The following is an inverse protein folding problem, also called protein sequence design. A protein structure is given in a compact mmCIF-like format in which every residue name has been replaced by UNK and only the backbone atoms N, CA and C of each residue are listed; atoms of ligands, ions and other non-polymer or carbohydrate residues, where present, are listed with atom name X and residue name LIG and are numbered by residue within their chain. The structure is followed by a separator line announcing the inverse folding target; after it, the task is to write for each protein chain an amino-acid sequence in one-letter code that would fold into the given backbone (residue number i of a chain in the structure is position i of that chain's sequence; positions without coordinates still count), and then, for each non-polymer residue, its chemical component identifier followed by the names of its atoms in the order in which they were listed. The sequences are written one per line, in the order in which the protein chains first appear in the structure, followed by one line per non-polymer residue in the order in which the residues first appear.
data_IF_864340133650
#
_entry.id   IF_864340133650
#
_cell.length_a   1.000
_cell.length_b   1.000
_cell.length_c   1.000
_cell.angle_alpha   90.00
_cell.angle_beta   90.00
_cell.angle_gamma   90.00
#
_symmetry.space_group_name_H-M   'P 1'
#
loop_
_entity.id
_entity.type
_entity.pdbx_description
1 polymer ?
#
# COMPACT_ATOMS: atom_id res chain seq x y z
N UNK A 1 -2.87 -4.66 -6.48
CA UNK A 1 -3.48 -3.80 -5.94
C UNK A 1 -3.80 -2.42 -6.12
N UNK A 2 -5.03 -2.11 -5.94
CA UNK A 2 -5.94 -1.48 -6.74
C UNK A 2 -6.00 0.00 -5.94
N UNK A 3 -5.64 0.93 -6.22
CA UNK A 3 -5.68 2.51 -5.07
C UNK A 3 -7.40 2.70 -4.65
N UNK A 4 -7.91 3.25 -3.64
CA UNK A 4 -9.07 3.91 -3.95
C UNK A 4 -8.79 5.11 -3.01
N UNK A 5 -8.80 6.47 -2.98
CA UNK A 5 -8.24 6.91 -2.12
C UNK A 5 -10.01 7.63 -1.98
N UNK A 6 -10.30 8.14 -0.71
CA UNK A 6 -11.46 8.49 -0.23
C UNK A 6 -11.57 9.56 0.36
N UNK A 7 -10.54 10.83 -0.19
CA UNK A 7 -10.61 11.83 0.43
C UNK A 7 -11.63 13.22 -0.41
N UNK A 8 -11.60 14.15 0.63
CA UNK A 8 -12.25 14.86 -0.34
C UNK A 8 -12.05 15.23 -1.75
N UNK A 9 -10.70 15.52 -1.85
CA UNK A 9 -9.92 16.11 -3.12
C UNK A 9 -10.18 14.91 -4.55
N UNK A 10 -10.88 13.47 -3.97
CA UNK A 10 -10.35 12.67 -4.49
C UNK A 10 -11.97 12.77 -5.64
N UNK A 11 -13.06 13.15 -5.01
CA UNK A 11 -14.27 13.25 -5.68
C UNK A 11 -15.06 14.13 -5.59
N UNK A 12 -14.31 15.18 -6.36
CA UNK A 12 -15.17 16.66 -6.56
C UNK A 12 -16.69 16.83 -7.50
N UNK A 13 -17.86 17.45 -6.22
CA UNK A 13 -19.25 17.57 -6.70
C UNK A 13 -20.19 16.71 -5.93
N UNK A 14 -20.23 16.21 -5.13
CA UNK A 14 -21.36 15.43 -4.01
C UNK A 14 -21.35 15.46 -2.81
N UNK A 15 -22.25 15.86 -1.46
CA UNK A 15 -22.07 15.02 -0.63
C UNK A 15 -21.37 13.78 -0.14
N UNK A 16 -21.39 13.62 1.28
CA UNK A 16 -20.68 12.64 1.73
C UNK A 16 -20.80 11.26 1.63
N UNK A 17 -22.64 11.30 0.73
CA UNK A 17 -23.02 9.78 0.63
C UNK A 17 -23.10 9.89 -0.98
N UNK A 18 -22.46 10.91 -2.01
CA UNK A 18 -22.42 10.68 -3.22
C UNK A 18 -20.80 9.97 -3.65
N UNK A 19 -20.12 10.62 -2.72
CA UNK A 19 -18.65 10.23 -2.33
C UNK A 19 -18.62 8.64 -2.04
N UNK A 20 -19.10 8.29 -1.19
CA UNK A 20 -19.05 6.26 -0.59
C UNK A 20 -19.44 5.94 -1.69
N UNK A 21 -20.80 6.33 -2.88
CA UNK A 21 -21.09 5.36 -3.78
C UNK A 21 -20.36 5.96 -4.96
N UNK A 22 -19.76 7.01 -5.15
CA UNK A 22 -18.34 6.83 -6.18
C UNK A 22 -16.76 5.78 -5.75
N UNK A 23 -16.68 5.88 -4.74
CA UNK A 23 -15.82 5.06 -3.81
C UNK A 23 -15.80 3.69 -4.03
N UNK A 24 -17.34 2.94 -3.89
CA UNK A 24 -17.59 2.02 -3.72
C UNK A 24 -17.75 1.54 -5.32
N UNK A 25 -18.37 2.56 -6.25
CA UNK A 25 -17.94 1.90 -7.90
C UNK A 25 -16.85 1.98 -8.42
N UNK A 26 -16.04 2.85 -7.90
CA UNK A 26 -14.54 2.88 -8.20
C UNK A 26 -13.79 1.80 -7.68
N UNK A 27 -13.98 0.86 -6.75
CA UNK A 27 -13.69 -0.33 -6.17
C UNK A 27 -14.06 -1.63 -6.45
N UNK A 28 -15.49 -1.42 -7.21
CA UNK A 28 -15.74 -3.03 -7.87
C UNK A 28 -15.05 -2.31 -9.73
N UNK A 29 -14.97 -1.58 -9.63
CA UNK A 29 -14.27 -1.10 -10.84
C UNK A 29 -12.48 -1.45 -10.97
N UNK A 30 -11.39 -1.17 -10.23
CA UNK A 30 -10.20 -1.54 -9.61
C UNK A 30 -10.46 -3.36 -9.73
N UNK A 31 -11.05 -3.97 -9.26
CA UNK A 31 -11.59 -5.31 -9.35
C UNK A 31 -11.58 -5.99 -11.35
N UNK A 32 -12.89 -5.50 -11.63
CA UNK A 32 -12.83 -5.33 -12.93
C UNK A 32 -12.08 -5.49 -14.22
N UNK A 33 -10.51 -4.14 -13.47
CA UNK A 33 -9.56 -3.39 -14.21
C UNK A 33 -9.04 -4.83 -13.92
N UNK A 34 -8.18 -5.86 -12.89
CA UNK A 34 -7.67 -7.00 -12.68
C UNK A 34 -6.94 -7.06 -11.63
N UNK A 35 -7.30 -5.86 -10.51
CA UNK A 35 -6.64 -5.65 -8.94
C UNK A 35 -7.53 -7.24 -8.10
N UNK A 36 -6.46 -7.61 -7.64
CA UNK A 36 -7.04 -9.19 -6.60
C UNK A 36 -6.93 -8.35 -4.56
N UNK A 37 -6.63 -7.27 -4.82
CA UNK A 37 -6.52 -6.65 -3.73
C UNK A 37 -7.28 -4.75 -3.46
N UNK A 38 -8.11 -4.63 -3.00
CA UNK A 38 -8.77 -2.98 -3.32
C UNK A 38 -8.10 -2.48 -1.93
N UNK A 39 -7.21 -1.45 -2.10
CA UNK A 39 -6.59 -0.55 -0.97
C UNK A 39 -7.53 0.87 -0.81
N UNK A 40 -8.37 1.10 0.33
CA UNK A 40 -9.01 2.09 0.46
C UNK A 40 -8.42 3.33 1.60
N UNK A 41 -8.38 4.16 1.12
CA UNK A 41 -7.58 5.28 2.13
C UNK A 41 -8.69 6.75 2.21
N UNK A 42 -8.50 6.39 3.42
CA UNK A 42 -9.16 7.61 4.18
C UNK A 42 -8.98 8.85 4.40
N UNK A 43 -7.39 8.81 4.30
CA UNK A 43 -6.24 9.53 4.93
C UNK A 43 -5.13 9.58 3.89
N UNK A 44 -4.74 11.25 3.30
CA UNK A 44 -3.56 11.08 2.68
C UNK A 44 -2.20 10.78 3.23
N UNK A 45 -1.06 10.07 2.56
CA UNK A 45 0.18 9.93 3.88
C UNK A 45 1.03 10.90 3.36
N UNK A 46 0.26 11.81 3.06
CA UNK A 46 1.66 13.06 2.29
C UNK A 46 1.28 14.11 3.57
N UNK A 47 2.18 15.22 4.01
CA UNK A 47 1.70 16.43 4.68
C UNK A 47 0.82 17.39 4.77
N UNK A 48 0.24 17.52 5.58
CA UNK A 48 -0.99 18.58 5.80
C UNK A 48 -1.93 18.41 6.87
N UNK A 49 -2.94 18.72 7.10
CA UNK A 49 -3.98 18.65 8.38
C UNK A 49 -4.21 16.80 9.09
N UNK A 50 -3.99 16.73 9.79
CA UNK A 50 -4.38 15.01 10.40
C UNK A 50 -6.10 15.31 10.41
N UNK A 51 -6.47 14.28 10.38
CA UNK A 51 -7.68 14.13 10.73
C UNK A 51 -7.75 13.66 12.02
N UNK A 52 -9.36 13.78 12.47
CA UNK A 52 -9.50 12.81 13.59
C UNK A 52 -9.59 11.29 13.44
N UNK A 53 -9.44 10.34 14.21
CA UNK A 53 -9.91 9.02 13.98
C UNK A 53 -11.07 8.65 13.44
N UNK A 54 -12.04 9.38 14.28
CA UNK A 54 -13.53 9.29 13.71
C UNK A 54 -13.61 9.88 12.82
N UNK A 55 -13.15 11.06 11.77
CA UNK A 55 -13.50 11.64 10.51
C UNK A 55 -12.92 10.58 9.45
N UNK A 56 -11.92 9.85 9.83
CA UNK A 56 -11.25 8.25 8.97
C UNK A 56 -12.08 7.81 8.99
N UNK A 57 -12.63 7.16 9.98
CA UNK A 57 -13.79 5.59 9.91
C UNK A 57 -14.74 6.62 9.23
N UNK A 58 -15.33 7.55 9.49
CA UNK A 58 -16.53 7.99 9.17
C UNK A 58 -16.51 8.03 7.09
N UNK A 59 -14.94 8.02 6.79
CA UNK A 59 -15.03 8.10 5.39
C UNK A 59 -15.09 6.15 4.90
N UNK A 60 -13.99 5.61 5.56
CA UNK A 60 -13.75 4.07 5.63
C UNK A 60 -14.95 3.50 5.16
N UNK A 61 -15.43 3.18 6.79
CA UNK A 61 -16.12 2.21 7.28
C UNK A 61 -17.79 2.45 6.27
N UNK A 62 -18.37 3.29 6.01
CA UNK A 62 -19.07 3.14 4.77
C UNK A 62 -18.45 2.54 3.44
N UNK A 63 -17.83 3.07 2.89
CA UNK A 63 -17.27 2.47 1.25
C UNK A 63 -16.67 0.96 1.40
N UNK A 64 -16.41 0.08 2.91
CA UNK A 64 -15.82 -0.90 3.10
C UNK A 64 -17.71 -1.92 3.08
N UNK A 65 -18.46 -1.46 4.00
CA UNK A 65 -20.29 -1.57 4.13
C UNK A 65 -20.23 -1.63 2.27
N UNK A 66 -20.28 -0.70 1.54
CA UNK A 66 -21.14 -0.96 0.19
C UNK A 66 -20.14 -1.87 -0.22
N UNK A 67 -19.14 -1.64 -0.82
CA UNK A 67 -17.98 -2.85 -1.11
C UNK A 67 -18.64 -4.39 -1.07
N UNK A 68 -18.66 -4.87 0.76
CA UNK A 68 -19.57 -5.89 0.61
C UNK A 68 -20.88 -6.33 0.62
N UNK A 69 -21.83 -5.07 0.78
CA UNK A 69 -23.10 -5.31 0.23
C UNK A 69 -22.76 -5.73 -1.11
N UNK A 70 -21.82 -5.21 -2.10
CA UNK A 70 -22.27 -5.25 -3.27
C UNK A 70 -21.76 -6.84 -3.93
N UNK A 71 -21.00 -7.57 -2.42
CA UNK A 71 -21.09 -8.80 -3.15
C UNK A 71 -19.43 -9.00 -3.50
N UNK A 72 -18.85 -7.95 -3.30
CA UNK A 72 -17.32 -8.58 -3.52
C UNK A 72 -16.44 -9.17 -2.87
N UNK A 73 -15.70 -10.60 -3.60
CA UNK A 73 -14.88 -11.11 -2.62
C UNK A 73 -13.27 -10.77 -2.77
N UNK A 74 -13.40 -10.08 -3.30
CA UNK A 74 -11.73 -9.27 -3.47
C UNK A 74 -11.22 -8.72 -2.14
N UNK A 75 -9.79 -9.07 -1.84
CA UNK A 75 -8.89 -8.90 -0.56
C UNK A 75 -9.37 -7.12 -0.37
N UNK A 76 -9.95 -7.11 0.98
CA UNK A 76 -10.04 -5.41 1.04
C UNK A 76 -8.61 -4.93 1.82
N UNK A 77 -7.97 -3.91 1.68
CA UNK A 77 -7.23 -3.71 2.14
C UNK A 77 -7.77 -2.06 3.03
N UNK A 78 -7.45 -1.71 4.68
CA UNK A 78 -7.45 -0.21 4.74
C UNK A 78 -5.92 0.38 4.57
N UNK A 79 -5.35 1.63 4.20
CA UNK A 79 -4.67 2.29 4.86
C UNK A 79 -4.79 3.46 5.84
N UNK A 80 -4.31 2.60 6.53
CA UNK A 80 -4.39 3.15 8.19
C UNK A 80 -3.16 2.84 9.10
N UNK A 81 -2.65 3.79 10.27
CA UNK A 81 -1.92 3.32 10.63
C UNK A 81 -2.47 3.40 12.47
N UNK A 82 -3.38 3.71 12.45
CA UNK A 82 -4.18 3.45 13.84
C UNK A 82 -4.73 2.55 14.07
N UNK A 83 -4.33 1.93 15.30
CA UNK A 83 -4.91 0.67 16.21
C UNK A 83 -7.03 1.33 16.28
N UNK A 84 -7.27 1.83 16.57
CA UNK A 84 -8.51 2.15 16.70
C UNK A 84 -9.36 2.06 15.34
N UNK A 85 -9.32 2.54 14.23
CA UNK A 85 -9.32 3.14 13.18
C UNK A 85 -9.28 1.45 12.10
N UNK A 86 -7.98 0.64 12.25
CA UNK A 86 -7.53 -0.61 11.97
C UNK A 86 -8.95 -1.76 12.56
N UNK A 87 -9.04 -1.42 13.97
CA UNK A 87 -10.10 -2.54 14.71
C UNK A 87 -11.49 -2.12 14.03
N UNK A 88 -12.27 -0.89 13.69
CA UNK A 88 -13.24 -0.58 13.03
C UNK A 88 -13.26 -0.96 11.72
N UNK A 89 -12.00 -1.00 10.85
CA UNK A 89 -12.18 -1.26 9.51
C UNK A 89 -12.32 -2.95 9.64
N UNK A 90 -11.10 -4.13 10.19
CA UNK A 90 -11.87 -5.10 10.22
C UNK A 90 -13.15 -5.50 10.45
N UNK A 91 -13.71 -4.99 11.54
CA UNK A 91 -14.64 -5.73 12.18
C UNK A 91 -16.07 -4.80 11.01
N UNK A 92 -15.64 -3.90 10.22
CA UNK A 92 -16.44 -3.90 8.98
C UNK A 92 -16.54 -4.73 7.75
N UNK A 93 -15.54 -5.34 7.46
CA UNK A 93 -15.21 -6.49 6.76
C UNK A 93 -13.89 -6.30 5.69
N UNK A 94 -12.83 -5.42 6.17
CA UNK A 94 -11.68 -5.21 5.61
C UNK A 94 -10.96 -6.25 6.15
N UNK A 95 -9.45 -7.11 5.14
CA UNK A 95 -9.37 -8.73 5.23
C UNK A 95 -7.85 -8.00 5.44
N UNK A 96 -7.53 -6.87 5.35
CA UNK A 96 -5.88 -6.67 5.79
C UNK A 96 -5.90 -5.11 6.02
N UNK A 97 -4.67 -4.86 7.14
CA UNK A 97 -4.55 -3.00 7.32
C UNK A 97 -3.06 -3.16 6.45
N UNK A 98 -3.24 -1.87 5.70
CA UNK A 98 -1.76 -1.45 4.83
C UNK A 98 -1.03 -0.43 6.00
N UNK A 99 0.13 -0.45 6.98
CA UNK A 99 0.25 0.70 7.89
C UNK A 99 1.76 1.04 7.06
N UNK A 100 1.76 2.54 6.29
CA UNK A 100 2.91 2.89 6.27
C UNK A 100 3.51 3.69 7.15
N UNK A 101 3.32 3.66 7.82
CA UNK A 101 4.45 3.78 9.38
C UNK A 101 5.26 3.41 9.91
N UNK A 102 5.18 1.83 9.92
CA UNK A 102 5.99 0.97 10.50
C UNK A 102 5.73 0.45 12.17
N UNK A 103 4.99 0.59 12.12
CA UNK A 103 4.28 0.51 13.32
C UNK A 103 4.55 1.08 14.48
N UNK A 104 4.11 2.57 14.03
CA UNK A 104 4.66 3.89 14.98
C UNK A 104 3.33 3.59 16.29
N UNK A 105 1.94 3.18 15.80
CA UNK A 105 1.21 3.08 17.04
C UNK A 105 1.63 1.99 17.50
N UNK A 106 1.74 1.73 18.79
CA UNK A 106 1.99 0.38 19.20
C UNK A 106 1.12 -0.55 19.41
N UNK A 107 -0.39 -0.13 19.25
CA UNK A 107 -1.40 -0.91 19.62
C UNK A 107 -1.79 -1.57 18.34
N UNK A 108 -1.54 -0.96 17.16
CA UNK A 108 -1.59 -1.47 16.01
C UNK A 108 -1.84 -2.79 15.53
N UNK A 109 -0.45 -3.43 15.49
CA UNK A 109 -0.36 -4.74 15.70
C UNK A 109 -1.34 -6.02 16.55
N UNK A 110 -1.64 -6.05 17.22
CA UNK A 110 -2.49 -6.35 18.89
C UNK A 110 -3.61 -5.90 17.92
N UNK A 111 -4.16 -4.93 17.45
CA UNK A 111 -5.71 -4.95 17.06
C UNK A 111 -6.10 -5.40 15.57
N UNK A 112 -4.88 -5.46 15.03
CA UNK A 112 -5.31 -6.37 14.08
C UNK A 112 -4.64 -7.99 14.42
N UNK A 113 -4.23 -8.52 15.11
CA UNK A 113 -3.99 -9.69 15.08
C UNK A 113 -5.79 -10.10 16.22
N UNK A 114 -5.73 -9.42 17.13
CA UNK A 114 -7.44 -10.02 17.57
C UNK A 114 -8.66 -9.91 17.16
N UNK A 115 -8.09 -9.59 15.30
CA UNK A 115 -9.28 -9.56 14.63
C UNK A 115 -8.89 -10.44 13.53
N UNK A 116 -7.69 -11.27 13.06
CA UNK A 116 -7.30 -12.17 12.74
C UNK A 116 -7.05 -11.49 11.19
N UNK A 117 -6.90 -10.12 11.29
CA UNK A 117 -6.60 -9.77 9.61
C UNK A 117 -5.12 -9.68 9.01
N UNK A 118 -4.72 -9.42 7.86
CA UNK A 118 -3.56 -9.44 7.27
C UNK A 118 -2.77 -7.72 7.84
N UNK A 119 -1.51 -8.14 7.83
CA UNK A 119 -0.67 -6.22 8.05
C UNK A 119 0.36 -6.19 6.86
N UNK A 120 0.31 -4.90 6.65
CA UNK A 120 1.50 -4.74 5.72
C UNK A 120 1.73 -3.91 6.35
N UNK A 121 3.60 -3.94 6.78
CA UNK A 121 4.27 -3.42 7.09
C UNK A 121 5.45 -2.45 6.35
N UNK A 122 5.22 -0.93 6.64
CA UNK A 122 5.74 -0.03 5.71
C UNK A 122 7.11 0.47 5.94
N UNK A 123 8.20 0.73 5.59
CA UNK A 123 9.38 1.15 6.11
C UNK A 123 9.11 2.71 5.79
N UNK A 124 8.82 3.35 7.25
CA UNK A 124 9.03 4.95 7.19
C UNK A 124 9.95 5.21 7.81
N UNK A 125 10.93 6.49 8.00
CA UNK A 125 12.25 6.81 8.36
C UNK A 125 11.56 7.88 9.20
N UNK A 126 10.76 8.28 8.82
CA UNK A 126 10.10 9.64 9.23
C UNK A 126 8.85 9.64 10.35
N UNK A 127 8.50 10.80 10.99
CA UNK A 127 7.19 10.47 12.01
C UNK A 127 6.30 10.64 10.96
N UNK A 128 5.08 9.94 11.13
CA UNK A 128 4.02 9.81 10.17
C UNK A 128 3.55 11.59 10.05
N UNK A 129 3.34 11.57 8.79
CA UNK A 129 2.59 13.41 8.22
C UNK A 129 4.05 14.12 8.02
N UNK A 130 5.46 13.75 9.13
CA UNK A 130 6.47 14.82 8.77
C UNK A 130 7.00 14.38 7.38
N UNK A 131 6.87 13.32 6.07
CA UNK A 131 7.29 13.00 4.80
C UNK A 131 7.11 14.36 4.27
N UNK A 132 8.09 15.69 4.27
CA UNK A 132 8.57 16.48 4.09
C UNK A 132 9.95 16.49 3.08
N UNK A 133 10.54 17.60 1.94
CA UNK A 133 11.21 17.52 0.96
C UNK A 133 12.47 17.83 1.76
N UNK A 134 12.61 17.07 2.99
CA UNK A 134 14.74 16.87 2.97
C UNK A 134 14.30 15.35 2.46
N UNK A 135 14.61 14.84 1.68
CA UNK A 135 15.05 13.64 1.31
C UNK A 135 16.20 12.90 2.27
N UNK A 136 16.60 12.06 2.89
CA UNK A 136 17.16 11.32 3.39
C UNK A 136 17.63 10.51 2.35
N UNK A 137 19.12 9.62 3.01
CA UNK A 137 19.88 9.13 2.38
C UNK A 137 19.87 7.93 3.73
N UNK A 138 19.39 6.50 3.20
CA UNK A 138 20.15 5.26 3.90
C UNK A 138 19.83 3.98 3.22
N UNK A 139 20.87 3.46 3.60
CA UNK A 139 21.29 1.84 2.64
C UNK A 139 20.20 0.83 2.90
N UNK A 140 20.40 0.30 1.34
CA UNK A 140 19.05 -0.78 1.56
C UNK A 140 19.30 -1.88 2.47
N UNK A 141 20.10 -2.13 3.26
CA UNK A 141 19.94 -2.88 4.12
C UNK A 141 19.66 -3.16 5.68
N UNK A 142 19.41 -1.47 5.98
CA UNK A 142 18.99 -1.21 7.13
C UNK A 142 17.28 -0.68 7.04
N UNK A 143 16.83 -0.96 5.46
CA UNK A 143 15.21 -1.08 4.96
C UNK A 143 15.33 -2.38 5.51
N UNK A 144 15.88 -3.27 5.04
CA UNK A 144 15.98 -4.77 5.37
C UNK A 144 15.46 -5.24 6.87
N UNK A 145 16.99 -4.61 7.54
CA UNK A 145 16.93 -5.04 9.00
C UNK A 145 15.72 -4.17 10.06
N UNK A 146 15.35 -3.13 9.78
CA UNK A 146 14.01 -2.53 9.79
C UNK A 146 12.78 -3.19 9.76
N UNK A 147 12.20 -3.60 8.36
CA UNK A 147 11.40 -4.53 7.88
C UNK A 147 11.28 -5.57 8.49
N UNK A 148 12.51 -6.66 9.31
CA UNK A 148 12.57 -7.73 9.52
C UNK A 148 12.12 -7.29 11.29
N UNK A 149 12.83 -6.31 11.53
CA UNK A 149 12.48 -6.40 12.76
C UNK A 149 11.13 -6.07 13.24
N UNK A 150 10.02 -5.14 12.42
CA UNK A 150 8.75 -4.80 12.49
C UNK A 150 8.11 -6.06 12.06
N UNK A 151 8.56 -7.01 11.38
CA UNK A 151 7.89 -8.26 11.48
C UNK A 151 7.61 -9.13 12.83
N UNK A 152 9.06 -9.22 13.17
CA UNK A 152 9.01 -9.86 14.36
C UNK A 152 8.44 -9.20 15.94
N UNK A 153 8.11 -7.88 15.44
CA UNK A 153 7.45 -7.62 16.59
C UNK A 153 5.20 -7.47 16.39
N UNK A 154 5.61 -7.69 14.94
CA UNK A 154 3.88 -7.73 14.62
C UNK A 154 3.63 -9.48 14.89
N UNK A 155 4.29 -10.33 14.48
CA UNK A 155 4.14 -11.61 15.12
C UNK A 155 4.30 -11.81 16.43
N UNK A 156 4.92 -11.15 17.36
CA UNK A 156 5.18 -11.30 18.84
C UNK A 156 3.51 -10.35 19.12
N UNK A 157 2.89 -9.66 18.66
CA UNK A 157 1.94 -9.19 18.91
C UNK A 157 0.34 -10.08 18.60
N UNK A 158 0.98 -11.39 17.68
CA UNK A 158 0.04 -12.50 17.28
C UNK A 158 -0.20 -12.28 16.04
N UNK A 159 0.28 -11.28 15.11
CA UNK A 159 -0.31 -11.67 13.92
C UNK A 159 0.24 -12.89 12.95
N UNK A 160 0.06 -13.46 12.29
CA UNK A 160 0.34 -15.13 11.91
C UNK A 160 1.56 -14.51 11.06
N UNK A 161 2.44 -15.47 10.73
CA UNK A 161 3.80 -14.95 9.79
C UNK A 161 2.94 -15.35 8.24
N UNK A 162 2.75 -15.84 8.12
CA UNK A 162 1.68 -16.06 6.86
C UNK A 162 0.57 -14.58 6.00
N UNK A 163 -0.05 -14.20 7.22
CA UNK A 163 -0.37 -12.82 7.00
C UNK A 163 0.28 -11.62 7.11
N UNK A 164 1.54 -11.67 6.95
CA UNK A 164 2.12 -10.70 7.04
C UNK A 164 2.91 -9.78 5.38
N UNK A 165 2.95 -8.83 4.93
CA UNK A 165 3.86 -8.21 3.91
C UNK A 165 4.22 -7.00 4.61
N UNK A 166 5.85 -7.15 3.58
CA UNK A 166 6.52 -5.66 4.11
C UNK A 166 6.60 -4.78 3.05
N UNK A 167 6.97 -3.81 3.32
CA UNK A 167 7.14 -2.57 2.04
C UNK A 167 8.61 -1.54 2.03
N UNK A 168 9.40 -1.80 1.18
CA UNK A 168 10.42 -1.06 1.87
C UNK A 168 9.96 0.69 1.68
N UNK A 169 8.54 0.85 1.30
CA UNK A 169 8.30 2.38 1.36
C UNK A 169 8.84 3.40 0.21
N UNK A 170 9.25 3.09 -0.69
CA UNK A 170 9.15 3.70 -1.89
C UNK A 170 8.78 5.55 -2.25
N UNK A 171 9.39 6.22 -2.31
CA UNK A 171 9.10 7.49 -2.04
C UNK A 171 8.51 8.47 -0.82
N UNK A 172 8.79 7.40 0.40
CA UNK A 172 8.41 8.04 1.71
C UNK A 172 9.67 8.97 2.32
N UNK A 173 10.21 9.92 1.27
CA UNK A 173 10.81 10.82 2.13
C UNK A 173 12.42 10.69 1.79
N UNK A 174 12.71 9.88 1.05
CA UNK A 174 13.91 9.27 0.60
C UNK A 174 14.24 9.45 -0.24
N UNK A 175 15.34 9.67 -0.82
CA UNK A 175 15.89 10.59 -1.80
C UNK A 175 15.80 9.74 -3.12
N UNK A 176 15.64 9.82 -4.59
CA UNK A 176 15.57 8.96 -5.67
C UNK A 176 16.68 8.06 -5.77
N UNK A 177 17.86 8.49 -5.21
CA UNK A 177 19.06 7.41 -5.41
C UNK A 177 19.14 6.39 -4.16
N UNK A 178 18.63 6.70 -3.04
CA UNK A 178 18.52 5.65 -2.22
C UNK A 178 16.99 4.89 -2.27
N UNK A 179 15.59 5.56 -3.33
CA UNK A 179 14.62 4.52 -4.05
C UNK A 179 15.11 3.74 -5.19
N UNK A 180 16.31 4.33 -6.05
CA UNK A 180 16.70 3.45 -7.09
C UNK A 180 18.06 2.47 -6.35
N UNK A 181 18.54 2.63 -5.24
CA UNK A 181 19.33 1.72 -4.56
C UNK A 181 18.38 0.24 -4.22
N UNK A 182 17.42 0.48 -3.08
CA UNK A 182 16.35 0.20 -3.07
C UNK A 182 15.70 -1.19 -3.80
N UNK A 183 15.40 -0.27 -4.78
CA UNK A 183 15.13 -1.45 -6.40
C UNK A 183 15.83 -2.15 -7.02
N UNK A 184 17.18 -2.17 -6.78
CA UNK A 184 18.26 -2.72 -7.09
C UNK A 184 18.37 -4.00 -5.82
N UNK A 185 18.09 -3.83 -4.68
CA UNK A 185 18.23 -4.66 -3.46
C UNK A 185 16.96 -5.66 -3.16
N UNK A 186 15.97 -5.71 -4.40
CA UNK A 186 14.60 -6.51 -4.07
C UNK A 186 15.02 -7.72 -4.17
N UNK A 187 16.32 -8.17 -4.93
CA UNK A 187 16.47 -9.81 -4.79
C UNK A 187 17.09 -10.27 -2.93
N UNK A 188 17.54 -8.95 -2.31
CA UNK A 188 17.72 -8.49 -1.03
C UNK A 188 16.68 -8.77 -0.12
N UNK A 189 15.41 -7.93 0.12
CA UNK A 189 14.44 -7.66 0.59
C UNK A 189 13.92 -9.14 0.49
N UNK A 190 13.04 -9.95 -0.89
CA UNK A 190 12.50 -11.07 -1.10
C UNK A 190 13.26 -12.25 -0.12
N UNK A 191 14.74 -12.31 0.29
CA UNK A 191 15.06 -12.97 1.04
C UNK A 191 15.03 -13.02 2.56
N UNK A 192 13.75 -12.03 2.61
CA UNK A 192 13.98 -11.93 4.30
C UNK A 192 12.70 -12.82 4.37
N UNK A 193 12.25 -13.42 3.86
CA UNK A 193 11.27 -14.54 3.61
C UNK A 193 9.96 -14.07 4.17
N UNK A 194 9.11 -12.79 3.53
CA UNK A 194 7.80 -12.28 3.55
C UNK A 194 7.39 -11.88 2.68
N UNK A 195 6.25 -11.92 1.99
CA UNK A 195 5.78 -11.35 0.65
C UNK A 195 5.77 -9.84 0.76
N UNK A 196 6.84 -9.18 -0.41
CA UNK A 196 7.00 -7.94 -0.95
C UNK A 196 5.60 -6.93 -1.56
N UNK A 197 5.49 -5.76 -0.94
CA UNK A 197 4.83 -5.12 -1.81
C UNK A 197 5.67 -3.89 -2.07
N UNK A 198 4.91 -3.66 -3.28
CA UNK A 198 6.31 -2.12 -3.87
C UNK A 198 5.32 -1.22 -4.32
N UNK A 199 4.72 0.33 -3.67
CA UNK A 199 4.32 0.71 -4.23
C UNK A 199 4.96 1.89 -4.24
N UNK A 200 5.10 2.01 -6.21
CA UNK A 200 5.80 2.45 -6.92
C UNK A 200 5.25 3.52 -8.22
N UNK A 201 4.18 3.74 -8.22
CA UNK A 201 3.26 4.37 -9.13
C UNK A 201 2.93 5.75 -8.74
N UNK A 202 3.42 6.66 -9.68
CA UNK A 202 3.26 8.15 -9.69
C UNK A 202 3.99 8.85 -8.61
N UNK A 203 5.06 8.15 -8.28
CA UNK A 203 6.19 8.48 -7.20
C UNK A 203 7.48 9.27 -8.46
N UNK A 204 8.47 9.98 -7.75
CA UNK A 204 9.64 10.77 -7.90
C UNK A 204 10.58 9.36 -8.34
N UNK A 205 10.60 8.59 -8.30
CA UNK A 205 11.69 7.46 -8.39
C UNK A 205 11.62 6.83 -9.58
N UNK A 206 10.15 7.03 -9.93
CA UNK A 206 10.05 6.80 -11.43
C UNK A 206 9.66 7.66 -12.47
N UNK A 207 10.01 8.72 -12.12
CA UNK A 207 9.88 10.24 -12.75
C UNK A 207 10.98 11.37 -12.97
N UNK A 208 11.67 11.39 -11.91
CA UNK A 208 12.72 12.57 -11.67
C UNK A 208 14.14 11.78 -13.01
N UNK A 209 14.38 10.58 -12.75
CA UNK A 209 15.31 10.16 -13.61
C UNK A 209 15.01 9.75 -15.11
N UNK A 210 13.92 10.51 -15.73
CA UNK A 210 13.53 10.27 -17.05
C UNK A 210 13.27 11.84 -17.16
N UNK A 211 13.53 12.56 -16.50
CA UNK A 211 13.02 14.16 -16.10
C UNK A 211 11.38 14.52 -16.82
N UNK A 212 10.63 13.39 -16.44
CA UNK A 212 8.83 13.31 -16.86
C UNK A 212 8.56 13.88 -15.30
N UNK A 213 6.87 14.23 -15.11
CA UNK A 213 6.38 14.43 -14.37
C UNK A 213 5.95 13.52 -13.64
N UNK A 214 5.81 12.95 -12.04
CA UNK A 214 5.16 12.24 -11.56
C UNK A 214 4.27 10.74 -11.90
N UNK A 215 3.10 11.71 -12.68
CA UNK A 215 2.01 11.26 -13.37
C UNK A 215 2.37 10.05 -14.67
N UNK A 216 3.82 10.40 -14.92
CA UNK A 216 3.97 9.13 -16.03
C UNK A 216 4.06 8.02 -16.20
N UNK A 217 3.48 7.22 -16.67
CA UNK A 217 3.17 5.84 -17.05
C UNK A 217 4.60 5.11 -17.37
N UNK A 218 5.24 5.68 -18.12
CA UNK A 218 6.49 4.74 -18.33
C UNK A 218 7.60 4.12 -17.43
N UNK A 219 7.73 5.06 -16.25
CA UNK A 219 8.79 4.66 -15.21
C UNK A 219 8.12 3.73 -14.74
N UNK A 220 6.60 3.86 -14.37
CA UNK A 220 5.52 3.18 -13.58
C UNK A 220 6.31 1.61 -13.96
N UNK A 221 5.72 1.61 -15.28
CA UNK A 221 5.62 0.46 -16.15
C UNK A 221 6.88 -0.15 -15.70
N UNK A 222 8.21 0.59 -15.80
CA UNK A 222 9.43 0.07 -15.91
C UNK A 222 9.94 -0.70 -14.54
N UNK A 223 9.30 -0.25 -13.41
CA UNK A 223 9.90 -0.57 -11.96
C UNK A 223 8.43 -1.62 -11.76
N UNK A 224 7.34 -1.94 -12.49
CA UNK A 224 6.56 -2.76 -12.44
C UNK A 224 6.90 -4.09 -13.00
N UNK A 225 7.35 -3.60 -14.37
CA UNK A 225 8.16 -5.01 -14.89
C UNK A 225 9.11 -5.12 -14.29
N UNK A 226 10.22 -4.49 -13.82
CA UNK A 226 11.36 -5.30 -13.06
C UNK A 226 10.80 -5.81 -11.93
N UNK A 227 9.96 -5.82 -11.26
CA UNK A 227 9.92 -6.07 -9.72
C UNK A 227 8.71 -7.34 -9.51
N UNK A 228 7.87 -7.53 -10.91
CA UNK A 228 7.47 -8.51 -11.05
C UNK A 228 7.98 -9.32 -11.59
N UNK A 229 9.30 -9.18 -12.51
CA UNK A 229 9.91 -9.92 -13.16
C UNK A 229 10.97 -11.00 -11.90
N UNK A 230 10.87 -10.35 -10.64
CA UNK A 230 12.23 -10.85 -9.88
C UNK A 230 10.82 -11.12 -8.48
N UNK A 231 9.81 -11.23 -8.65
CA UNK A 231 8.88 -12.24 -8.09
C UNK A 231 8.03 -11.53 -6.78
N UNK A 232 8.26 -9.94 -6.93
CA UNK A 232 7.72 -9.22 -6.36
C UNK A 232 6.37 -9.69 -6.05
N UNK A 233 5.43 -9.84 -5.05
CA UNK A 233 4.08 -10.63 -5.11
C UNK A 233 2.69 -9.35 -5.20
N UNK A 234 2.80 -8.41 -4.26
CA UNK A 234 1.99 -7.19 -4.31
C UNK A 234 2.67 -5.90 -5.28
N UNK A 235 1.74 -5.45 -6.20
CA UNK A 235 2.22 -4.04 -6.86
C UNK A 235 1.07 -3.39 -6.49
N UNK A 236 1.39 -2.49 -5.65
CA UNK A 236 0.23 -1.04 -5.50
C UNK A 236 0.70 -0.06 -6.72
N UNK A 237 -0.61 -0.02 -7.59
CA UNK A 237 -0.76 1.48 -8.20
C UNK A 237 -2.17 1.35 -8.68
N UNK A 238 -2.06 2.78 -9.53
CA UNK A 238 -3.02 3.41 -10.06
C UNK A 238 -3.67 3.44 -11.63
N UNK A 239 -2.92 3.02 -12.20
CA UNK A 239 -3.21 2.57 -14.01
C UNK A 239 -3.41 1.06 -14.53
N UNK A 240 -4.37 0.46 -13.28
CA UNK A 240 -4.32 -0.93 -13.47
C UNK A 240 -4.69 -1.76 -14.41
N UNK A 241 -5.28 -1.29 -15.71
CA UNK A 241 -5.70 -2.09 -16.78
C UNK A 241 -4.14 -2.29 -17.57
N UNK A 242 -3.82 -1.44 -17.43
CA UNK A 242 -2.53 -1.36 -18.24
C UNK A 242 -1.12 -2.06 -17.17
N UNK A 243 -0.82 -1.52 -16.11
CA UNK A 243 0.13 -2.03 -14.98
C UNK A 243 0.06 -3.97 -14.73
N UNK A 244 -1.27 -4.43 -14.75
CA UNK A 244 -1.86 -5.57 -13.99
C UNK A 244 -1.33 -6.17 -15.58
N UNK A 245 -1.46 -6.12 -17.11
CA UNK A 245 -0.61 -6.94 -18.08
C UNK A 245 0.98 -6.85 -18.05
N UNK A 246 1.40 -5.27 -17.44
CA UNK A 246 2.67 -5.29 -17.56
C UNK A 246 3.45 -6.43 -16.50
N UNK A 247 2.75 -6.01 -15.21
CA UNK A 247 3.24 -7.12 -14.60
C UNK A 247 2.86 -8.67 -14.65
N UNK A 248 1.78 -9.05 -15.06
CA UNK A 248 1.41 -10.53 -15.72
C UNK A 248 2.53 -10.85 -16.85
N UNK A 249 2.87 -9.94 -17.36
CA UNK A 249 3.87 -10.28 -18.59
C UNK A 249 5.33 -10.88 -18.18
N UNK A 250 5.39 -9.32 -17.18
CA UNK A 250 6.97 -9.62 -16.49
C UNK A 250 7.04 -11.05 -15.60
N UNK A 251 5.99 -11.31 -14.76
CA UNK A 251 6.01 -12.16 -13.63
C UNK A 251 6.49 -13.51 -14.49
N UNK A 252 5.46 -13.64 -15.89
CA UNK A 252 5.72 -15.07 -16.84
C UNK A 252 6.91 -15.29 -17.46
N UNK A 253 7.55 -14.07 -18.06
CA UNK A 253 9.26 -14.16 -18.31
C UNK A 253 10.47 -14.44 -17.07
N UNK A 254 9.50 -13.90 -15.76
CA UNK A 254 10.82 -14.20 -14.94
C UNK A 254 10.13 -15.74 -14.02
N UNK A 255 9.40 -16.31 -14.24
CA UNK A 255 8.82 -17.75 -13.91
C UNK A 255 9.42 -18.82 -14.99
N UNK A 256 9.36 -18.46 -16.21
CA UNK A 256 8.85 -19.79 -17.15
C UNK A 256 7.55 -20.40 -17.18
N UNK A 257 6.78 -20.07 -16.32
CA UNK A 257 5.49 -21.00 -16.31
C UNK A 257 4.77 -20.16 -17.00
N UNK A 258 3.49 -20.91 -17.81
CA UNK A 258 2.25 -20.04 -18.37
C UNK A 258 1.42 -19.98 -17.40
N UNK A 259 0.66 -19.30 -17.50
CA UNK A 259 -0.54 -19.79 -16.66
C UNK A 259 -1.49 -20.64 -16.77
#
# INVERSE_FOLDING_TARGET
MGIVNVTPDSFYDGGATATTDLAVARALAVVSEGATVIDVGGMTARPGVELSAADEMARVLPVLEGIRAAGCEAVVSVDTYRADVAAAALEAGADMINDHTGLTDGDLAAAVAEHGGGLVVTHLGLAPKQVQAGRYDIDPAEIGSFLAERAELAIDAGIDRSALVVDPGLGFGKSTATDLATLRALPDLLRLGYPLLLACSHKEVTAEPLGLPESNIEGTAAVVAVAAYQGVQLLRVHDLPFMARVATMAALLGSGELP
#
